data_IF_275875019455
#
_entry.id   IF_275875019455
#
_cell.length_a   1.000
_cell.length_b   1.000
_cell.length_c   1.000
_cell.angle_alpha   90.00
_cell.angle_beta   90.00
_cell.angle_gamma   90.00
#
_symmetry.space_group_name_H-M   'P 1'
#
loop_
_entity.id
_entity.type
_entity.pdbx_description
1 polymer ?
#
# COMPACT_ATOMS: atom_id res chain seq x y z
N UNK A 1 -0.20 -2.03 11.62
CA UNK A 1 -1.50 -2.87 10.51
C UNK A 1 -0.35 -3.38 9.61
N UNK A 2 -0.77 -4.30 8.83
CA UNK A 2 -0.15 -5.22 8.28
C UNK A 2 -0.54 -5.18 6.67
N UNK A 3 0.51 -5.28 5.86
CA UNK A 3 0.03 -4.97 4.52
C UNK A 3 0.62 -6.33 3.86
N UNK A 4 -0.55 -6.82 2.70
CA UNK A 4 -0.14 -7.66 1.76
C UNK A 4 -0.75 -7.63 0.38
N UNK A 5 -0.30 -8.04 -0.56
CA UNK A 5 -0.85 -7.98 -2.29
C UNK A 5 -1.73 -9.24 -2.75
N UNK A 6 -2.05 -9.96 -1.59
CA UNK A 6 -3.08 -11.12 -2.08
C UNK A 6 -4.43 -11.60 -0.93
N UNK A 7 -5.05 -11.87 -0.67
CA UNK A 7 -6.16 -12.07 -0.06
C UNK A 7 -5.39 -12.82 0.99
N UNK A 8 -5.92 -12.77 2.16
CA UNK A 8 -6.09 -13.34 3.67
C UNK A 8 -6.32 -14.61 3.19
N UNK A 9 -5.92 -16.10 3.47
CA UNK A 9 -6.17 -17.41 3.23
C UNK A 9 -7.27 -17.46 5.16
N UNK A 10 -8.16 -17.97 5.57
CA UNK A 10 -8.41 -18.05 6.94
C UNK A 10 -7.47 -18.04 8.28
N UNK A 11 -6.72 -19.31 7.68
CA UNK A 11 -6.24 -19.79 8.79
C UNK A 11 -4.69 -18.91 8.87
N UNK A 12 -4.41 -17.86 7.52
CA UNK A 12 -3.36 -17.28 7.62
C UNK A 12 -3.74 -16.37 8.72
N UNK A 13 -4.92 -15.45 8.51
CA UNK A 13 -5.25 -14.39 9.55
C UNK A 13 -5.78 -14.78 10.79
N UNK A 14 -5.74 -15.70 11.18
CA UNK A 14 -5.96 -16.56 12.61
C UNK A 14 -4.62 -16.74 13.10
N UNK A 15 -3.64 -17.11 12.22
CA UNK A 15 -1.81 -17.03 12.30
C UNK A 15 -1.62 -15.72 12.91
N UNK A 16 -1.64 -14.63 11.79
CA UNK A 16 -1.85 -13.46 12.22
C UNK A 16 -2.09 -12.71 13.60
N UNK A 17 -3.74 -13.42 13.86
CA UNK A 17 -4.22 -12.98 14.89
C UNK A 17 -3.37 -12.99 16.17
N UNK A 18 -3.08 -14.62 16.53
CA UNK A 18 -2.23 -14.93 17.36
C UNK A 18 -1.15 -14.78 17.51
N UNK A 19 -0.10 -14.32 16.46
CA UNK A 19 0.96 -13.71 16.36
C UNK A 19 1.07 -12.12 17.01
N UNK A 20 0.38 -11.37 16.82
CA UNK A 20 -0.14 -10.18 17.43
C UNK A 20 -0.12 -10.11 18.83
N UNK A 21 -0.39 -11.63 19.86
CA UNK A 21 -0.64 -11.01 21.19
C UNK A 21 -1.84 -10.41 21.29
N UNK A 22 -1.45 -9.34 22.62
CA UNK A 22 -1.79 -8.21 23.09
C UNK A 22 -1.90 -7.02 22.31
N UNK A 23 -1.92 -7.00 21.35
CA UNK A 23 -2.10 -6.12 20.00
C UNK A 23 -3.45 -5.87 20.57
N UNK A 24 -3.89 -4.77 20.99
CA UNK A 24 -5.74 -4.56 20.84
C UNK A 24 -6.03 -3.70 19.49
N UNK A 25 -4.92 -3.05 18.82
CA UNK A 25 -5.41 -1.74 17.81
C UNK A 25 -4.65 -2.85 16.67
N UNK A 26 -5.15 -3.62 15.66
CA UNK A 26 -4.41 -3.82 14.22
C UNK A 26 -5.37 -3.86 12.89
N UNK A 27 -4.48 -3.61 12.09
CA UNK A 27 -5.48 -3.54 10.84
C UNK A 27 -4.81 -4.61 9.67
N UNK A 28 -5.50 -5.24 9.07
CA UNK A 28 -5.11 -6.70 7.89
C UNK A 28 -5.17 -6.15 6.76
N UNK A 29 -4.54 -5.39 5.68
CA UNK A 29 -5.08 -4.71 4.45
C UNK A 29 -4.75 -5.67 3.65
N UNK A 30 -5.93 -5.94 2.85
CA UNK A 30 -4.73 -6.57 1.07
C UNK A 30 -4.70 -5.38 0.26
N UNK A 31 -3.94 -4.88 -0.36
CA UNK A 31 -3.76 -4.20 -1.30
C UNK A 31 -3.40 -4.41 -2.81
N UNK A 32 -4.45 -4.14 -4.02
CA UNK A 32 -3.80 -4.38 -4.99
C UNK A 32 -3.65 -3.06 -5.74
N UNK A 33 -3.04 -3.56 -7.27
CA UNK A 33 -2.37 -2.32 -8.34
C UNK A 33 -3.54 -2.97 -9.01
N UNK A 34 -4.96 -1.87 -9.09
CA UNK A 34 -5.80 -2.18 -10.71
C UNK A 34 -5.16 -1.78 -11.54
N UNK A 35 -5.76 -2.55 -12.99
CA UNK A 35 -5.52 -2.01 -14.45
C UNK A 35 -6.78 -0.67 -14.18
N UNK A 36 -7.62 -0.70 -13.78
CA UNK A 36 -8.94 0.20 -14.43
C UNK A 36 -8.49 1.59 -14.18
N UNK A 37 -8.54 2.94 -15.07
CA UNK A 37 -8.14 4.12 -14.71
C UNK A 37 -9.57 4.78 -14.65
N UNK A 38 -9.79 5.91 -13.94
CA UNK A 38 -10.97 6.75 -13.59
C UNK A 38 -10.48 7.99 -14.38
N UNK A 39 -11.35 8.00 -15.07
CA UNK A 39 -11.66 9.49 -16.57
C UNK A 39 -12.40 10.76 -15.76
N UNK A 40 -11.54 11.70 -15.33
CA UNK A 40 -12.47 12.75 -14.72
C UNK A 40 -13.20 14.00 -16.06
N UNK A 41 -13.95 14.05 -16.01
CA UNK A 41 -14.30 15.48 -16.87
C UNK A 41 -13.84 16.64 -16.68
N UNK A 42 -12.97 17.43 -17.47
CA UNK A 42 -12.68 18.43 -17.06
C UNK A 42 -10.81 18.08 -17.65
N UNK A 43 -10.56 19.35 -16.81
CA UNK A 43 -9.05 19.79 -17.28
C UNK A 43 -7.79 19.12 -16.82
N UNK A 44 -8.17 19.01 -15.42
CA UNK A 44 -7.53 18.51 -14.18
C UNK A 44 -7.56 16.87 -13.97
N UNK A 45 -6.37 15.89 -13.78
CA UNK A 45 -6.38 14.90 -13.22
C UNK A 45 -7.33 14.44 -11.94
N UNK A 46 -7.40 13.09 -11.33
CA UNK A 46 -7.98 13.78 -9.82
C UNK A 46 -7.15 13.88 -9.31
N UNK A 47 -7.12 14.07 -8.20
CA UNK A 47 -6.23 14.75 -7.06
C UNK A 47 -5.93 13.79 -6.10
N UNK A 48 -4.24 13.49 -6.09
CA UNK A 48 -3.56 12.46 -5.10
C UNK A 48 -4.67 12.64 -3.57
N UNK A 49 -4.83 11.77 -3.50
CA UNK A 49 -5.61 11.51 -1.78
C UNK A 49 -7.35 11.48 -2.09
N UNK A 50 -7.61 11.04 -3.37
CA UNK A 50 -8.54 11.33 -3.91
C UNK A 50 -8.93 9.84 -3.75
N UNK A 51 -10.11 9.67 -2.52
CA UNK A 51 -10.52 8.20 -2.14
C UNK A 51 -12.34 7.80 -2.72
N UNK A 52 -12.24 6.60 -3.50
CA UNK A 52 -13.28 6.25 -4.00
C UNK A 52 -14.25 4.79 -3.33
N UNK A 53 -15.53 4.95 -2.80
CA UNK A 53 -15.71 3.79 -1.85
C UNK A 53 -16.48 2.70 -2.52
N UNK A 54 -16.23 1.71 -2.76
CA UNK A 54 -16.74 0.29 -3.48
C UNK A 54 -17.65 0.09 -2.93
N UNK A 55 -17.42 0.02 -1.78
CA UNK A 55 -18.28 -0.91 -0.85
C UNK A 55 -17.97 -0.66 1.41
N UNK A 56 -18.53 -1.36 1.36
CA UNK A 56 -18.06 -0.85 3.39
C UNK A 56 -16.70 -1.32 3.51
N UNK A 57 -16.32 -2.29 2.57
CA UNK A 57 -14.02 -2.76 3.27
C UNK A 57 -13.49 -3.00 2.14
N UNK A 58 -13.98 -1.97 1.09
CA UNK A 58 -13.49 -2.06 -0.20
C UNK A 58 -13.51 -0.50 -0.63
N UNK A 59 -12.32 0.10 -1.26
CA UNK A 59 -12.07 1.03 -1.48
C UNK A 59 -10.79 1.45 -2.04
N UNK A 60 -10.98 2.69 -3.32
CA UNK A 60 -10.07 3.23 -3.87
C UNK A 60 -9.29 4.37 -3.79
N UNK A 61 -7.54 4.29 -3.32
CA UNK A 61 -7.20 5.23 -3.11
C UNK A 61 -6.23 5.89 -4.59
N UNK A 62 -6.35 7.52 -4.73
CA UNK A 62 -5.64 7.58 -5.92
C UNK A 62 -3.63 8.48 -4.69
N UNK A 63 -3.18 7.66 -4.88
CA UNK A 63 -1.86 7.52 -4.30
C UNK A 63 -1.01 8.61 -4.98
N UNK A 64 -1.31 8.16 -6.28
CA UNK A 64 -0.42 9.43 -7.51
C UNK A 64 -2.21 9.98 -7.99
N UNK A 65 -1.62 11.31 -7.98
CA UNK A 65 -2.52 12.51 -8.87
C UNK A 65 -1.82 13.65 -9.20
N UNK A 66 -3.19 14.91 -9.26
CA UNK A 66 -2.49 16.07 -9.28
C UNK A 66 -2.17 16.52 -7.63
N UNK A 67 -1.56 17.31 -7.91
CA UNK A 67 -0.96 18.13 -6.43
C UNK A 67 -1.24 19.49 -6.51
N UNK A 68 -1.94 20.38 -5.78
CA UNK A 68 -2.18 21.61 -6.65
C UNK A 68 -1.41 22.75 -5.24
N UNK A 69 -0.65 22.03 -4.81
CA UNK A 69 0.64 22.96 -4.49
C UNK A 69 1.72 23.33 -5.87
N UNK A 70 1.99 22.29 -6.12
CA UNK A 70 2.92 21.58 -7.52
C UNK A 70 2.90 22.45 -8.48
N UNK A 71 1.49 22.78 -8.57
CA UNK A 71 1.00 23.23 -9.86
C UNK A 71 0.98 22.20 -11.35
N UNK A 72 1.97 21.09 -10.68
CA UNK A 72 2.17 20.12 -11.78
C UNK A 72 1.83 18.64 -11.53
N UNK A 73 1.23 18.12 -12.19
CA UNK A 73 1.31 16.29 -12.61
C UNK A 73 1.95 15.46 -12.15
N UNK A 74 2.55 15.22 -11.12
CA UNK A 74 3.67 13.98 -11.06
C UNK A 74 3.97 12.90 -11.80
N UNK A 75 3.52 13.16 -13.13
CA UNK A 75 3.92 11.75 -14.20
C UNK A 75 3.44 12.03 -15.18
N UNK A 76 4.10 11.65 -16.56
CA UNK A 76 2.84 12.22 -17.66
C UNK A 76 2.04 10.48 -17.42
N UNK A 77 1.80 9.78 -16.62
CA UNK A 77 0.79 8.74 -16.61
C UNK A 77 -0.66 8.70 -16.14
N UNK A 78 -1.79 8.22 -16.63
CA UNK A 78 -3.03 8.74 -15.84
C UNK A 78 -2.56 7.71 -14.82
N UNK A 79 -3.30 7.97 -13.58
CA UNK A 79 -2.99 7.60 -12.12
C UNK A 79 -4.00 6.52 -12.22
N UNK A 80 -3.13 5.88 -11.72
CA UNK A 80 -4.14 4.47 -11.31
C UNK A 80 -4.20 3.95 -9.77
N UNK A 81 -5.63 4.02 -9.31
CA UNK A 81 -5.88 4.03 -7.67
C UNK A 81 -4.97 2.71 -6.89
N UNK A 82 -4.90 2.46 -6.23
CA UNK A 82 -3.88 1.61 -4.93
C UNK A 82 -6.20 1.34 -4.47
N UNK A 83 -6.03 0.05 -4.69
CA UNK A 83 -7.53 -0.95 -4.13
C UNK A 83 -7.33 -1.51 -2.68
N UNK A 84 -7.83 -0.79 -2.24
CA UNK A 84 -7.85 -1.74 -0.71
C UNK A 84 -8.87 -2.25 -0.94
N UNK A 85 -8.73 -3.89 -0.75
CA UNK A 85 -9.57 -5.01 -1.81
C UNK A 85 -10.01 -5.92 0.00
N UNK A 86 -9.52 -6.29 0.92
CA UNK A 86 -10.08 -6.74 2.18
C UNK A 86 -8.87 -5.78 3.07
N UNK A 87 -10.28 -5.33 4.18
CA UNK A 87 -10.30 -4.52 5.30
C UNK A 87 -10.34 -5.44 6.70
N UNK A 88 -9.79 -5.73 7.49
CA UNK A 88 -9.68 -6.57 8.73
C UNK A 88 -9.35 -6.08 9.98
N UNK A 89 -10.23 -4.74 10.50
CA UNK A 89 -9.48 -4.33 11.79
C UNK A 89 -10.23 -3.21 12.05
N UNK A 90 -9.88 -2.24 12.65
CA UNK A 90 -10.48 -1.51 13.40
C UNK A 90 -10.73 0.14 13.33
N UNK A 91 -9.66 -0.24 12.20
CA UNK A 91 -10.01 1.59 11.79
C UNK A 91 -10.72 1.83 10.38
N UNK A 92 -11.06 2.88 10.96
CA UNK A 92 -12.01 3.32 9.81
C UNK A 92 -11.31 3.86 8.26
N UNK A 93 -12.18 3.39 7.21
CA UNK A 93 -11.27 3.48 5.76
C UNK A 93 -10.86 4.96 5.85
N UNK A 94 -11.13 6.46 6.05
CA UNK A 94 -10.47 7.09 6.15
C UNK A 94 -8.81 7.34 6.66
N UNK A 95 -9.23 6.69 7.96
CA UNK A 95 -7.97 6.04 8.68
C UNK A 95 -6.99 5.41 7.68
N UNK A 96 -7.27 4.48 7.58
CA UNK A 96 -6.42 3.29 6.60
C UNK A 96 -5.86 4.42 5.50
N UNK A 97 -6.92 5.05 4.29
CA UNK A 97 -6.31 5.75 3.56
C UNK A 97 -5.41 6.48 3.60
N UNK A 98 -5.78 7.64 4.70
CA UNK A 98 -4.66 8.65 5.55
C UNK A 98 -3.02 7.91 5.58
N UNK A 99 -3.11 6.79 5.88
CA UNK A 99 -1.74 6.34 6.83
C UNK A 99 -1.14 5.47 5.35
N UNK A 100 -1.86 4.70 4.57
CA UNK A 100 -1.75 4.19 3.34
C UNK A 100 -0.90 5.73 2.19
N UNK A 101 -1.72 6.79 2.69
CA UNK A 101 -0.88 7.79 1.65
C UNK A 101 -0.02 8.31 2.31
N UNK A 102 0.27 8.11 3.79
CA UNK A 102 1.04 9.09 4.04
C UNK A 102 2.73 7.78 3.84
N UNK A 103 2.34 6.71 4.02
CA UNK A 103 3.61 5.57 3.80
C UNK A 103 4.22 5.71 2.19
N UNK A 104 2.81 6.15 1.42
CA UNK A 104 3.47 6.37 -0.14
C UNK A 104 4.31 7.63 -0.03
N UNK A 105 4.53 8.32 1.12
CA UNK A 105 5.43 9.47 0.83
C UNK A 105 6.68 9.47 1.53
N UNK A 106 6.74 8.31 2.09
CA UNK A 106 8.33 7.65 2.79
C UNK A 106 9.37 7.03 2.16
N UNK A 107 10.07 8.26 1.53
CA UNK A 107 10.94 7.51 0.72
C UNK A 107 13.19 8.01 1.34
N UNK A 108 13.25 7.22 2.20
CA UNK A 108 14.49 8.05 2.99
C UNK A 108 16.25 8.27 1.63
N UNK A 109 15.58 7.03 -0.05
CA UNK A 109 16.59 6.73 -0.50
C UNK A 109 16.52 7.88 -1.77
N UNK A 110 15.14 8.38 -1.99
CA UNK A 110 15.06 9.39 -2.74
C UNK A 110 14.25 10.72 -2.98
N UNK A 111 14.60 11.68 -3.22
CA UNK A 111 13.51 12.67 -3.03
C UNK A 111 12.27 12.81 -4.04
N UNK A 112 12.18 11.80 -4.57
CA UNK A 112 11.29 10.98 -5.54
C UNK A 112 9.79 11.52 -5.03
N UNK A 113 8.94 12.42 -5.49
CA UNK A 113 7.97 12.91 -5.07
C UNK A 113 6.85 11.76 -5.09
N UNK A 114 6.63 10.92 -4.59
CA UNK A 114 5.71 10.10 -3.66
C UNK A 114 5.91 8.76 -4.86
N UNK A 115 5.41 7.51 -4.00
CA UNK A 115 5.06 6.25 -4.66
C UNK A 115 3.59 5.99 -5.38
N UNK A 116 3.08 5.13 -6.41
CA UNK A 116 2.06 4.57 -6.37
C UNK A 116 1.93 3.19 -4.81
N UNK A 117 2.63 2.71 -4.66
CA UNK A 117 2.80 1.72 -3.47
C UNK A 117 3.01 2.22 -2.03
N UNK A 118 2.66 2.01 -1.19
CA UNK A 118 3.44 2.17 0.27
C UNK A 118 4.72 1.53 0.62
N UNK A 119 5.65 2.09 1.07
CA UNK A 119 7.31 1.71 1.58
C UNK A 119 7.31 0.58 2.30
N UNK A 120 6.36 -0.06 3.10
CA UNK A 120 6.11 -1.02 3.03
C UNK A 120 5.94 -2.66 2.47
N UNK A 121 4.70 -2.50 1.18
CA UNK A 121 4.78 -3.25 -0.12
C UNK A 121 6.00 -3.09 -0.88
N UNK A 122 6.70 -1.98 -1.37
CA UNK A 122 7.19 -1.74 -1.47
C UNK A 122 8.70 -2.77 -1.35
N UNK A 123 9.16 -2.39 0.58
CA UNK A 123 10.28 -3.39 0.92
C UNK A 123 10.12 -4.60 0.80
N UNK A 124 9.04 -5.15 1.38
CA UNK A 124 8.61 -6.56 0.97
C UNK A 124 8.37 -7.33 -0.21
N UNK A 125 8.33 -6.00 -1.10
CA UNK A 125 9.16 -7.22 -2.84
C UNK A 125 10.56 -6.88 -2.99
N UNK A 126 10.95 -5.55 -2.48
CA UNK A 126 12.65 -5.65 -2.43
C UNK A 126 13.20 -6.81 -1.84
N UNK A 127 12.72 -7.53 -0.38
CA UNK A 127 13.30 -8.57 0.11
C UNK A 127 12.86 -9.81 -0.47
N UNK A 128 11.32 -9.92 -0.75
CA UNK A 128 11.30 -11.16 -1.45
C UNK A 128 12.42 -11.46 -2.90
N UNK A 129 12.33 -10.70 -3.36
CA UNK A 129 13.04 -10.65 -4.87
C UNK A 129 14.56 -11.40 -4.33
N UNK A 130 15.32 -10.60 -3.27
CA UNK A 130 16.75 -11.36 -2.56
C UNK A 130 16.66 -12.67 -1.93
N UNK A 131 15.34 -12.63 -1.41
CA UNK A 131 14.98 -14.55 -0.88
C UNK A 131 15.20 -15.26 -1.81
N UNK A 132 14.23 -15.01 -3.20
CA UNK A 132 13.95 -15.71 -4.40
C UNK A 132 15.76 -16.19 -4.81
N UNK A 133 16.96 -15.38 -4.61
CA UNK A 133 17.92 -15.48 -5.35
C UNK A 133 18.93 -16.05 -4.06
N UNK A 134 18.21 -16.20 -2.97
CA UNK A 134 19.01 -17.48 -2.01
C UNK A 134 19.42 -18.65 -2.20
N UNK A 135 20.64 -18.95 -1.75
CA UNK A 135 21.13 -20.19 -1.94
C UNK A 135 20.34 -21.25 -0.94
N UNK A 136 20.27 -22.53 -1.87
CA UNK A 136 19.21 -23.59 -0.83
C UNK A 136 19.88 -23.81 0.36
N UNK A 137 19.33 -23.31 1.50
CA UNK A 137 20.19 -24.12 2.87
C UNK A 137 20.06 -22.77 3.81
N UNK A 138 20.33 -21.66 3.04
CA UNK A 138 20.50 -20.33 3.77
C UNK A 138 19.50 -19.55 3.93
N UNK A 139 19.70 -19.55 6.09
CA UNK A 139 18.65 -18.84 7.05
C UNK A 139 18.91 -17.86 6.91
N UNK A 140 17.02 -17.32 6.20
CA UNK A 140 16.85 -15.47 5.87
C UNK A 140 17.13 -14.88 6.83
N UNK A 141 17.74 -13.33 7.31
CA UNK A 141 17.91 -12.77 8.34
C UNK A 141 16.28 -12.01 8.28
N UNK A 142 16.18 -11.63 10.31
CA UNK A 142 14.67 -11.26 10.50
C UNK A 142 14.97 -9.79 10.12
N UNK A 143 16.07 -9.38 10.85
CA UNK A 143 16.55 -7.61 10.21
C UNK A 143 16.51 -7.39 9.31
N UNK A 144 15.21 -6.09 8.76
CA UNK A 144 15.67 -5.71 7.69
C UNK A 144 16.23 -5.04 7.44
N UNK A 145 17.33 -4.57 8.25
CA UNK A 145 18.75 -3.61 7.72
C UNK A 145 19.84 -4.45 6.64
N UNK A 146 19.55 -6.13 6.78
CA UNK A 146 20.42 -7.03 5.96
C UNK A 146 19.83 -6.58 4.52
N UNK A 147 18.43 -6.20 3.86
CA UNK A 147 17.99 -6.29 2.78
C UNK A 147 18.06 -4.37 2.26
N UNK A 148 18.42 -3.82 2.99
CA UNK A 148 18.65 -2.28 2.04
C UNK A 148 19.79 -2.24 1.84
#
# INVERSE_FOLDING_TARGET
MLHKTSRFWPDELAGFKKGLGDIAHHDFLTLETLSTRFMRVGKEPPLRGTVIMLGARNYLLFTMGYVPYFRLYPGQRIPRPLEIVEHHGHSTAQEVCREILALTKLNWNSCAFGSSLPITIRFARHVGKILTEMPVGVTPQTKYKFYM
#
